data_IF_938814495138
#
_entry.id   IF_938814495138
#
_cell.length_a   1.000
_cell.length_b   1.000
_cell.length_c   1.000
_cell.angle_alpha   90.00
_cell.angle_beta   90.00
_cell.angle_gamma   90.00
#
_symmetry.space_group_name_H-M   'P 1'
#
loop_
_entity.id
_entity.type
_entity.pdbx_description
1 polymer ?
#
# COMPACT_ATOMS: atom_id res chain seq x y z
N UNK A 1 2.25 -3.43 9.06
CA UNK A 1 2.11 -2.99 7.77
C UNK A 1 3.04 -3.96 7.06
N UNK A 2 4.27 -4.07 7.48
CA UNK A 2 5.27 -4.66 6.74
C UNK A 2 4.88 -5.87 5.81
N UNK A 3 4.54 -6.97 7.03
CA UNK A 3 3.81 -8.52 6.59
C UNK A 3 2.96 -8.34 5.83
N UNK A 4 2.17 -7.06 5.27
CA UNK A 4 1.08 -7.23 4.14
C UNK A 4 1.88 -6.92 3.06
N UNK A 5 2.71 -6.02 3.10
CA UNK A 5 3.36 -5.18 1.97
C UNK A 5 4.46 -6.28 1.33
N UNK A 6 5.02 -7.07 1.96
CA UNK A 6 5.55 -8.18 1.53
C UNK A 6 4.92 -9.22 1.22
N UNK A 7 3.83 -9.59 1.78
CA UNK A 7 2.97 -10.62 0.55
C UNK A 7 2.11 -10.12 -0.33
N UNK A 8 1.78 -8.89 -0.50
CA UNK A 8 1.26 -7.96 -1.59
C UNK A 8 2.66 -8.33 -2.84
N UNK A 9 3.50 -7.61 -2.55
CA UNK A 9 5.10 -7.74 -3.39
C UNK A 9 5.37 -8.91 -3.90
N UNK A 10 4.92 -10.00 -3.22
CA UNK A 10 5.74 -11.39 -3.25
C UNK A 10 4.93 -12.28 -4.28
N UNK A 11 3.53 -11.83 -3.89
CA UNK A 11 2.22 -12.14 -5.10
C UNK A 11 1.89 -11.35 -6.19
N UNK A 12 2.74 -10.28 -6.19
CA UNK A 12 2.77 -9.30 -7.73
C UNK A 12 4.43 -10.26 -8.52
N UNK A 13 4.85 -10.54 -7.50
CA UNK A 13 6.41 -11.25 -8.79
C UNK A 13 5.61 -12.53 -8.80
N UNK A 14 4.66 -13.19 -8.16
CA UNK A 14 4.19 -14.60 -8.97
C UNK A 14 3.02 -14.66 -9.87
N UNK A 15 2.76 -13.69 -9.70
CA UNK A 15 1.68 -13.14 -10.84
C UNK A 15 2.76 -12.24 -12.30
N UNK A 16 3.74 -11.83 -11.99
CA UNK A 16 4.31 -11.62 -13.13
C UNK A 16 5.41 -13.07 -13.46
N UNK A 17 5.72 -13.87 -12.92
CA UNK A 17 6.27 -14.92 -13.38
C UNK A 17 5.17 -15.96 -14.07
N UNK A 18 4.35 -15.52 -13.66
CA UNK A 18 2.85 -16.38 -14.87
C UNK A 18 2.52 -14.87 -15.90
N UNK A 19 3.60 -14.11 -16.52
CA UNK A 19 3.16 -13.43 -17.13
C UNK A 19 1.89 -12.15 -17.24
N UNK A 20 1.38 -11.89 -15.97
CA UNK A 20 0.27 -10.63 -15.18
C UNK A 20 1.49 -9.76 -15.21
N UNK A 21 1.07 -9.09 -15.62
CA UNK A 21 1.38 -8.03 -14.99
C UNK A 21 0.64 -7.17 -14.19
N UNK A 22 0.75 -6.53 -12.65
CA UNK A 22 0.22 -5.91 -11.43
C UNK A 22 0.91 -4.42 -11.86
N UNK A 23 -0.06 -3.22 -12.24
CA UNK A 23 0.38 -2.24 -12.00
C UNK A 23 0.66 -1.38 -10.71
N UNK A 24 2.15 -0.22 -10.48
CA UNK A 24 1.98 -0.27 -9.44
C UNK A 24 1.00 0.80 -8.60
N UNK A 25 0.22 1.21 -9.17
CA UNK A 25 -1.05 2.21 -9.42
C UNK A 25 -2.35 1.10 -8.61
N UNK A 26 -2.34 -0.61 -8.76
CA UNK A 26 -2.58 -1.50 -8.80
C UNK A 26 -2.69 -1.92 -7.30
N UNK A 27 -0.78 -2.15 -7.11
CA UNK A 27 -0.66 -2.27 -5.56
C UNK A 27 -0.86 -1.34 -4.51
N UNK A 28 -1.06 0.34 -5.40
CA UNK A 28 -0.93 1.28 -4.24
C UNK A 28 -2.55 0.99 -3.44
N UNK A 29 -3.57 0.99 -4.94
CA UNK A 29 -5.15 0.80 -4.30
C UNK A 29 -5.41 -0.40 -3.49
N UNK A 30 -4.66 -1.47 -3.88
CA UNK A 30 -4.91 -2.27 -2.84
C UNK A 30 -4.02 -2.81 -1.79
N UNK A 31 -3.32 -1.87 -1.37
CA UNK A 31 -2.50 -1.89 -0.18
C UNK A 31 -3.40 -1.14 0.61
N UNK A 32 -3.66 0.19 -0.03
CA UNK A 32 -4.40 0.80 0.70
C UNK A 32 -6.14 0.43 1.12
N UNK A 33 -6.79 -0.09 0.28
CA UNK A 33 -8.01 -0.96 0.48
C UNK A 33 -7.90 -2.26 1.39
N UNK A 34 -6.77 -2.42 1.96
CA UNK A 34 -6.63 -3.51 2.95
C UNK A 34 -6.16 -3.11 4.28
N UNK A 35 -6.16 -2.09 4.23
CA UNK A 35 -5.63 -1.48 5.30
C UNK A 35 -6.82 -1.24 6.53
N UNK A 36 -6.39 -2.30 7.66
CA UNK A 36 -7.69 -1.76 8.84
C UNK A 36 -8.58 -0.72 9.36
N UNK A 37 -9.25 -0.88 9.86
CA UNK A 37 -10.37 0.52 10.12
C UNK A 37 -9.31 1.74 11.24
N UNK A 38 -8.54 1.05 11.98
CA UNK A 38 -7.80 2.14 12.69
C UNK A 38 -6.45 3.01 11.62
N UNK A 39 -6.65 2.68 10.63
CA UNK A 39 -5.63 3.49 9.39
C UNK A 39 -6.87 4.32 8.46
N UNK A 40 -7.77 4.55 8.70
CA UNK A 40 -9.04 4.60 7.66
C UNK A 40 -8.63 6.59 7.87
N UNK A 41 -8.21 6.88 9.33
CA UNK A 41 -7.51 8.60 8.88
C UNK A 41 -6.65 8.83 8.11
N UNK A 42 -5.38 8.03 8.09
CA UNK A 42 -4.47 8.15 6.79
C UNK A 42 -4.66 7.71 5.53
N UNK A 43 -5.45 6.72 5.40
CA UNK A 43 -5.96 5.86 3.84
C UNK A 43 -6.32 7.54 3.19
N UNK A 44 -7.51 7.92 4.30
CA UNK A 44 -8.77 8.70 3.66
C UNK A 44 -7.44 10.05 3.72
N UNK A 45 -6.71 10.65 4.13
CA UNK A 45 -5.49 11.49 3.93
C UNK A 45 -4.23 11.40 2.77
N UNK A 46 -3.82 9.86 2.56
CA UNK A 46 -3.63 9.88 1.28
C UNK A 46 -4.29 9.73 -0.13
N UNK A 47 -5.51 9.81 -0.03
CA UNK A 47 -6.60 9.84 -1.39
C UNK A 47 -6.87 10.86 -1.40
N UNK A 48 -7.16 11.66 -0.73
CA UNK A 48 -7.88 12.94 -1.05
C UNK A 48 -6.06 14.34 -1.35
N UNK A 49 -5.22 13.74 -0.53
CA UNK A 49 -4.35 15.03 -0.94
C UNK A 49 -2.82 14.25 -2.17
N UNK A 50 -2.85 13.04 -2.41
CA UNK A 50 -2.10 12.45 -3.61
C UNK A 50 -2.80 12.44 -4.22
N UNK A 51 -1.96 12.37 -5.75
CA UNK A 51 -2.27 11.15 -6.88
C UNK A 51 -1.97 10.01 -6.76
N UNK A 52 -2.68 9.02 -7.02
CA UNK A 52 -2.21 7.73 -6.20
C UNK A 52 -1.71 7.13 -8.19
N UNK A 53 -2.10 7.52 -9.13
CA UNK A 53 -1.62 6.80 -10.26
C UNK A 53 0.09 6.83 -10.46
N UNK A 54 0.51 8.21 -9.99
CA UNK A 54 1.91 8.35 -9.71
C UNK A 54 2.71 7.67 -8.62
N UNK A 55 2.05 7.41 -7.77
CA UNK A 55 2.36 7.02 -6.43
C UNK A 55 3.13 6.00 -6.69
N UNK A 56 4.37 5.70 -5.79
CA UNK A 56 5.24 4.55 -5.82
C UNK A 56 4.77 3.69 -4.36
N UNK A 57 4.66 2.12 -4.47
CA UNK A 57 4.08 1.30 -3.75
C UNK A 57 4.75 1.55 -1.94
N UNK A 58 6.53 1.68 -2.41
CA UNK A 58 7.19 1.79 -1.02
C UNK A 58 7.23 3.12 -0.49
N UNK A 59 6.44 4.38 -1.27
CA UNK A 59 6.04 5.40 -1.18
C UNK A 59 5.05 5.32 0.17
N UNK A 60 3.96 4.67 -0.34
CA UNK A 60 2.63 3.72 0.08
C UNK A 60 2.87 3.64 1.78
N UNK A 61 3.84 2.45 1.32
CA UNK A 61 4.14 1.33 2.85
C UNK A 61 5.01 2.39 3.90
N UNK A 62 6.01 3.51 3.23
CA UNK A 62 6.64 4.23 4.26
C UNK A 62 5.38 4.51 5.20
N UNK A 63 4.24 5.38 4.24
CA UNK A 63 3.34 6.61 4.93
C UNK A 63 2.72 5.55 5.87
N UNK A 64 1.96 4.45 5.54
CA UNK A 64 1.64 3.55 6.54
C UNK A 64 2.24 3.14 7.53
N UNK A 65 3.69 2.38 7.24
CA UNK A 65 4.82 2.40 8.58
C UNK A 65 4.82 3.76 9.74
N UNK A 66 4.97 4.95 9.15
CA UNK A 66 4.97 6.38 10.04
C UNK A 66 3.64 6.50 10.68
N UNK A 67 2.57 6.55 9.94
CA UNK A 67 1.53 6.50 10.97
C UNK A 67 1.25 5.06 11.83
N UNK A 68 1.65 4.01 11.25
CA UNK A 68 1.51 2.77 12.59
C UNK A 68 2.05 3.03 14.03
N UNK A 69 3.31 3.67 13.50
CA UNK A 69 4.48 4.14 14.63
C UNK A 69 3.90 4.70 15.81
N UNK A 70 2.85 6.27 15.11
CA UNK A 70 2.55 7.22 16.02
C UNK A 70 1.12 6.37 16.75
N UNK A 71 0.62 5.72 16.02
CA UNK A 71 -0.94 5.00 16.93
C UNK A 71 -0.33 4.03 18.39
N UNK A 72 1.05 3.17 17.89
CA UNK A 72 1.56 2.14 19.16
C UNK A 72 2.14 2.75 19.26
N UNK A 73 2.58 4.15 19.51
CA UNK A 73 3.24 4.95 21.03
C UNK A 73 2.43 5.75 21.60
#
# INVERSE_FOLDING_TARGET
VDDFASKLSGLASKARSLGYELEEVDLVKRLLDSMPKSFLQIVASIVQCFELDSMLFDEAVGRLKAYEERIKG
#
